data_IF_256139298573
#
_entry.id   IF_256139298573
#
_cell.length_a   1.000
_cell.length_b   1.000
_cell.length_c   1.000
_cell.angle_alpha   90.00
_cell.angle_beta   90.00
_cell.angle_gamma   90.00
#
_symmetry.space_group_name_H-M   'P 1'
#
loop_
_entity.id
_entity.type
_entity.pdbx_description
1 polymer ?
#
# COMPACT_ATOMS: atom_id res chain seq x y z
N UNK A 1 17.47 19.20 -5.66
CA UNK A 1 15.73 18.76 -6.03
C UNK A 1 15.01 19.80 -6.49
N UNK A 2 13.69 19.89 -7.10
CA UNK A 2 13.21 20.59 -7.44
C UNK A 2 12.45 21.75 -5.98
N UNK A 3 12.57 22.91 -6.04
CA UNK A 3 12.07 23.98 -5.31
C UNK A 3 10.20 23.78 -4.52
N UNK A 4 9.53 23.90 -5.27
CA UNK A 4 8.42 22.70 -4.81
C UNK A 4 8.48 21.57 -3.96
N UNK A 5 9.88 20.15 -4.13
CA UNK A 5 9.58 19.37 -3.73
C UNK A 5 10.20 19.53 -2.28
N UNK A 6 11.74 20.56 -1.95
CA UNK A 6 11.74 21.09 -0.80
C UNK A 6 10.60 21.88 0.18
N UNK A 7 9.87 22.39 -0.49
CA UNK A 7 8.79 23.62 0.25
C UNK A 7 7.72 22.00 0.66
N UNK A 8 7.41 21.21 -0.04
CA UNK A 8 6.46 19.71 0.20
C UNK A 8 7.38 18.84 1.35
N UNK A 9 8.67 18.91 1.25
CA UNK A 9 9.41 18.36 2.57
C UNK A 9 9.37 18.92 3.80
N UNK A 10 9.48 20.25 3.50
CA UNK A 10 8.89 20.91 4.82
C UNK A 10 7.31 20.80 5.17
N UNK A 11 6.52 20.81 4.46
CA UNK A 11 5.07 21.35 5.07
C UNK A 11 4.42 20.04 4.85
N UNK A 12 4.54 19.24 4.24
CA UNK A 12 4.17 17.91 3.93
C UNK A 12 4.63 16.19 4.70
N UNK A 13 5.85 16.43 5.60
CA UNK A 13 6.27 15.72 6.02
C UNK A 13 6.35 15.32 7.36
N UNK A 14 5.68 14.51 8.07
CA UNK A 14 5.29 14.83 9.49
C UNK A 14 6.23 13.60 10.41
N UNK A 15 6.19 13.94 11.37
CA UNK A 15 6.31 12.59 12.67
C UNK A 15 5.08 11.89 12.90
N UNK A 16 5.08 11.14 13.13
CA UNK A 16 4.14 9.96 14.08
C UNK A 16 3.05 10.87 15.70
N UNK A 17 4.26 11.73 16.49
CA UNK A 17 4.34 12.17 17.38
C UNK A 17 3.27 13.91 17.37
N UNK A 18 3.77 14.33 16.25
CA UNK A 18 3.49 15.40 15.75
C UNK A 18 1.54 15.83 15.91
N UNK A 19 0.57 14.81 15.64
CA UNK A 19 -0.83 14.81 16.07
C UNK A 19 -0.99 13.58 17.16
N UNK A 20 -1.14 13.92 18.58
CA UNK A 20 -1.67 13.78 19.45
C UNK A 20 -3.26 13.49 19.33
N UNK A 21 -3.09 11.62 20.24
CA UNK A 21 -4.36 11.06 19.83
C UNK A 21 -5.37 11.45 20.27
N UNK A 22 -5.60 12.59 21.14
CA UNK A 22 -6.79 13.47 21.32
C UNK A 22 -7.34 14.45 20.23
N UNK A 23 -6.26 14.81 19.73
CA UNK A 23 -6.46 15.58 18.17
C UNK A 23 -7.12 14.77 17.55
N UNK A 24 -6.76 13.37 16.85
CA UNK A 24 -6.92 12.69 16.29
C UNK A 24 -8.50 12.30 16.55
N UNK A 25 -9.02 12.24 17.97
CA UNK A 25 -10.06 11.79 18.10
C UNK A 25 -11.30 13.37 17.85
N UNK A 26 -10.91 14.59 18.14
CA UNK A 26 -11.52 15.56 17.92
C UNK A 26 -12.00 15.54 16.38
N UNK A 27 -10.77 15.70 15.50
CA UNK A 27 -10.71 15.67 14.42
C UNK A 27 -11.96 14.92 13.70
N UNK A 28 -12.11 13.64 14.10
CA UNK A 28 -12.85 12.58 13.62
C UNK A 28 -13.91 12.56 14.03
N UNK A 29 -13.87 13.58 15.92
CA UNK A 29 -16.05 13.07 15.86
C UNK A 29 -16.98 14.64 14.92
N UNK A 30 -15.37 15.81 14.82
CA UNK A 30 -15.87 16.51 14.25
C UNK A 30 -16.11 16.36 12.84
N UNK A 31 -15.44 15.87 11.79
CA UNK A 31 -15.66 15.82 10.36
C UNK A 31 -16.34 14.31 10.69
N UNK A 32 -17.34 13.85 11.52
CA UNK A 32 -17.60 12.45 11.52
C UNK A 32 -17.55 10.81 10.71
N UNK A 33 -15.71 11.72 9.82
CA UNK A 33 -15.49 10.69 9.06
C UNK A 33 -15.02 9.35 9.28
N UNK A 34 -15.49 7.89 9.11
CA UNK A 34 -14.89 6.64 9.35
C UNK A 34 -13.66 6.21 9.09
N UNK A 35 -13.15 5.10 9.64
CA UNK A 35 -11.82 4.66 9.27
C UNK A 35 -12.04 3.40 8.88
N UNK A 36 -12.04 2.92 7.53
CA UNK A 36 -11.07 1.05 7.80
C UNK A 36 -9.86 1.07 7.91
N UNK A 37 -9.11 -0.12 8.29
CA UNK A 37 -8.08 -0.80 8.11
C UNK A 37 -8.19 -1.77 7.56
N UNK A 38 -7.27 -2.22 6.28
CA UNK A 38 -7.32 -3.10 5.31
C UNK A 38 -6.24 -3.73 5.24
N UNK A 39 -6.15 -5.38 5.59
CA UNK A 39 -4.83 -6.19 5.63
C UNK A 39 -4.92 -7.18 4.28
N UNK A 40 -3.83 -6.64 3.01
CA UNK A 40 -4.00 -7.92 2.36
C UNK A 40 -3.36 -9.06 3.10
N UNK A 41 -3.54 -10.29 3.05
CA UNK A 41 -3.23 -10.99 3.35
C UNK A 41 -2.58 -12.25 2.44
N UNK A 42 -1.62 -13.28 2.70
CA UNK A 42 -1.18 -14.44 1.66
C UNK A 42 -0.39 -15.45 2.66
N UNK A 43 -0.73 -16.19 3.53
CA UNK A 43 0.07 -17.32 4.03
C UNK A 43 0.69 -16.76 5.02
N UNK A 44 0.10 -15.44 6.15
CA UNK A 44 0.70 -14.45 7.23
C UNK A 44 0.17 -14.94 8.15
N UNK A 45 0.14 -16.75 8.90
CA UNK A 45 -0.14 -16.66 10.09
C UNK A 45 0.41 -16.88 11.26
N UNK A 46 1.78 -16.53 11.02
CA UNK A 46 2.85 -15.86 12.49
C UNK A 46 2.59 -14.21 12.47
N UNK A 47 2.24 -13.37 11.75
CA UNK A 47 1.96 -12.00 12.33
C UNK A 47 0.89 -11.30 12.19
N UNK A 48 -0.03 -11.94 11.30
CA UNK A 48 -1.67 -11.17 11.13
C UNK A 48 -2.46 -11.38 12.21
N UNK A 49 -2.59 -12.10 13.28
CA UNK A 49 -3.09 -12.30 14.74
C UNK A 49 -2.53 -10.87 15.32
N UNK A 50 -1.50 -11.10 15.51
CA UNK A 50 -0.48 -9.62 16.49
C UNK A 50 -1.02 -7.93 16.17
N UNK A 51 -0.75 -7.96 14.49
CA UNK A 51 -1.27 -6.61 13.98
C UNK A 51 -2.79 -6.53 14.36
N UNK A 52 -3.54 -7.38 14.12
CA UNK A 52 -5.51 -7.37 14.16
C UNK A 52 -5.43 -6.95 15.82
N UNK A 53 -4.73 -7.69 16.26
CA UNK A 53 -5.10 -7.64 17.95
C UNK A 53 -4.68 -6.18 18.63
N UNK A 54 -3.52 -5.39 18.25
CA UNK A 54 -2.77 -4.61 18.64
C UNK A 54 -3.76 -2.93 18.34
N UNK A 55 -4.42 -3.69 16.75
CA UNK A 55 -4.89 -2.31 15.94
C UNK A 55 -6.61 -2.53 17.25
N UNK A 56 -6.77 -3.50 17.20
CA UNK A 56 -8.56 -3.62 17.62
C UNK A 56 -8.19 -3.04 19.18
N UNK A 57 -7.31 -3.44 19.94
CA UNK A 57 -7.10 -3.18 21.82
C UNK A 57 -6.60 -1.75 21.67
N UNK A 58 -5.88 -1.33 20.92
CA UNK A 58 -5.59 0.26 21.15
C UNK A 58 -6.19 1.03 20.15
N UNK A 59 -6.74 1.35 18.99
CA UNK A 59 -7.11 2.08 18.29
C UNK A 59 -9.08 1.59 17.80
N UNK A 60 -9.50 0.52 18.39
CA UNK A 60 -11.24 0.58 18.53
C UNK A 60 -11.31 0.36 19.75
N UNK A 61 -10.88 -0.48 20.87
CA UNK A 61 -11.70 -0.72 21.92
C UNK A 61 -10.91 0.44 23.18
N UNK A 62 -9.57 0.50 23.05
CA UNK A 62 -9.11 1.86 23.92
C UNK A 62 -9.43 2.99 23.46
N UNK A 63 -9.40 3.64 22.04
CA UNK A 63 -9.48 4.95 21.47
C UNK A 63 -10.12 4.26 20.40
N UNK A 64 -11.68 4.63 20.36
CA UNK A 64 -12.35 4.35 18.86
C UNK A 64 -12.34 5.75 17.41
N UNK A 65 -10.86 5.30 17.23
CA UNK A 65 -10.28 5.82 16.25
C UNK A 65 -10.65 5.16 14.88
N UNK A 66 -10.24 3.73 14.65
CA UNK A 66 -10.63 2.88 13.75
C UNK A 66 -11.75 2.23 14.07
N UNK A 67 -12.86 1.94 12.66
CA UNK A 67 -14.22 1.58 13.12
C UNK A 67 -14.36 0.34 11.94
N UNK A 68 -13.86 0.09 11.33
CA UNK A 68 -13.84 -1.41 11.06
C UNK A 68 -11.91 -2.10 10.46
N UNK A 69 -12.05 -3.06 11.24
CA UNK A 69 -10.89 -3.84 10.44
C UNK A 69 -11.03 -5.06 9.54
N UNK A 70 -10.24 -4.79 8.60
CA UNK A 70 -10.53 -6.21 7.42
C UNK A 70 -9.29 -6.70 7.45
N UNK A 71 -9.14 -7.84 7.08
CA UNK A 71 -8.45 -9.36 6.05
C UNK A 71 -8.64 -9.61 4.88
N UNK A 72 -8.44 -9.19 3.69
CA UNK A 72 -8.52 -9.92 2.72
C UNK A 72 -7.48 -11.30 2.40
N UNK A 73 -7.85 -12.12 2.14
CA UNK A 73 -7.28 -13.35 1.95
C UNK A 73 -7.45 -13.74 0.59
N UNK A 74 -6.30 -13.88 0.13
CA UNK A 74 -6.05 -13.39 -1.09
C UNK A 74 -5.84 -15.57 -1.28
N UNK A 75 -6.16 -16.50 -0.93
CA UNK A 75 -6.12 -17.31 -1.04
C UNK A 75 -5.05 -18.36 -0.32
N UNK A 76 -4.96 -17.96 0.81
CA UNK A 76 -4.09 -18.50 2.18
C UNK A 76 -4.14 -19.77 2.26
N UNK A 77 -3.08 -20.99 2.06
CA UNK A 77 -3.23 -22.33 2.45
C UNK A 77 -2.73 -22.96 3.91
N UNK A 78 -2.81 -21.90 4.88
CA UNK A 78 -2.35 -22.12 6.25
C UNK A 78 -3.14 -21.33 7.06
N UNK A 79 -3.11 -21.07 8.36
CA UNK A 79 -4.22 -20.71 9.06
C UNK A 79 -4.30 -19.10 9.11
N UNK A 80 -4.32 -18.25 8.16
CA UNK A 80 -3.84 -17.03 7.75
C UNK A 80 -5.24 -16.28 8.64
N UNK A 81 -6.40 -17.01 8.18
CA UNK A 81 -8.04 -16.67 8.00
C UNK A 81 -8.44 -16.42 9.14
N UNK A 82 -8.31 -17.72 9.54
CA UNK A 82 -8.58 -18.38 11.03
C UNK A 82 -7.88 -17.57 11.85
N UNK A 83 -7.04 -17.48 12.39
CA UNK A 83 -5.91 -16.33 13.18
C UNK A 83 -6.12 -14.87 13.01
N UNK A 84 -6.59 -14.45 12.15
CA UNK A 84 -6.96 -12.94 11.62
C UNK A 84 -8.57 -12.80 12.36
N UNK A 85 -9.35 -14.00 12.28
CA UNK A 85 -10.69 -13.79 12.75
C UNK A 85 -10.74 -14.14 14.31
N UNK A 86 -10.07 -14.59 14.52
CA UNK A 86 -9.69 -15.28 16.27
C UNK A 86 -9.35 -13.90 16.56
N UNK A 87 -8.43 -12.92 15.90
CA UNK A 87 -7.84 -12.22 16.60
C UNK A 87 -8.98 -10.54 16.72
N UNK A 88 -9.92 -11.03 15.72
CA UNK A 88 -11.66 -10.28 15.67
C UNK A 88 -11.71 -9.35 14.67
N UNK A 89 -11.00 -9.66 13.66
CA UNK A 89 -11.01 -8.90 11.96
C UNK A 89 -12.32 -9.79 11.27
N UNK A 90 -12.97 -8.71 10.53
CA UNK A 90 -13.70 -9.23 9.35
C UNK A 90 -12.73 -10.15 8.50
N UNK A 91 -12.40 -10.83 8.28
CA UNK A 91 -11.88 -11.62 7.13
C UNK A 91 -13.08 -11.76 6.02
N UNK A 92 -12.45 -11.52 4.72
CA UNK A 92 -13.21 -11.70 3.35
C UNK A 92 -12.10 -12.43 2.46
N UNK A 93 -12.70 -13.39 1.76
CA UNK A 93 -11.55 -14.29 0.85
C UNK A 93 -11.83 -13.09 -0.78
N UNK A 94 -11.11 -13.40 -1.05
CA UNK A 94 -11.04 -12.27 -2.21
C UNK A 94 -11.44 -12.76 -3.71
N UNK A 95 -11.54 -13.64 -3.66
CA UNK A 95 -12.57 -14.46 -4.83
C UNK A 95 -14.01 -14.44 -4.01
N UNK A 96 -14.44 -14.19 -3.15
CA UNK A 96 -15.84 -13.94 -2.76
C UNK A 96 -16.46 -12.21 -3.47
N UNK A 97 -15.09 -11.58 -3.35
CA UNK A 97 -15.46 -10.36 -3.81
C UNK A 97 -15.92 -9.79 -5.31
N UNK A 98 -16.72 -10.06 -5.53
CA UNK A 98 -16.84 -9.44 -7.47
C UNK A 98 -16.80 -10.80 -8.06
N UNK A 99 -17.34 -11.72 -7.97
CA UNK A 99 -17.32 -12.79 -8.21
C UNK A 99 -17.54 -13.32 -9.76
N UNK A 100 -18.07 -12.39 -10.57
CA UNK A 100 -18.14 -12.24 -11.84
C UNK A 100 -17.11 -11.68 -12.62
N UNK A 101 -16.21 -10.94 -11.92
CA UNK A 101 -15.26 -10.61 -12.25
C UNK A 101 -13.89 -11.81 -12.13
N UNK A 102 -12.90 -12.71 -12.53
CA UNK A 102 -11.84 -13.45 -12.36
C UNK A 102 -10.78 -12.68 -11.46
N UNK A 103 -10.54 -13.13 -10.44
CA UNK A 103 -9.47 -12.82 -9.50
C UNK A 103 -8.12 -13.58 -10.40
N UNK A 104 -7.34 -11.95 -10.43
CA UNK A 104 -5.92 -12.42 -10.92
C UNK A 104 -5.06 -12.62 -9.55
N UNK A 105 -4.25 -13.26 -9.23
CA UNK A 105 -2.66 -13.16 -8.32
C UNK A 105 -2.16 -11.50 -8.34
N UNK A 106 -1.83 -10.97 -7.24
CA UNK A 106 -1.03 -9.86 -6.60
C UNK A 106 -1.95 -8.98 -5.81
N UNK A 107 -0.88 -7.92 -4.56
CA UNK A 107 -1.06 -7.19 -3.86
C UNK A 107 -2.68 -6.02 -4.55
N UNK A 108 -2.25 -5.60 -5.81
CA UNK A 108 -2.88 -4.45 -6.23
C UNK A 108 -4.66 -5.33 -6.58
N UNK A 109 -4.23 -6.30 -7.01
CA UNK A 109 -5.71 -7.05 -7.01
C UNK A 109 -6.90 -7.17 -5.80
N UNK A 110 -6.05 -7.15 -4.73
CA UNK A 110 -6.86 -7.34 -3.25
C UNK A 110 -6.56 -6.18 -2.65
N UNK A 111 -5.91 -5.10 -3.00
CA UNK A 111 -5.94 -3.57 -2.66
C UNK A 111 -7.33 -2.76 -3.22
N UNK A 112 -7.69 -3.45 -4.73
CA UNK A 112 -8.37 -2.98 -5.64
C UNK A 112 -9.88 -3.38 -5.31
N UNK A 113 -10.55 -4.85 -5.02
CA UNK A 113 -11.55 -5.54 -4.28
C UNK A 113 -12.02 -5.09 -2.95
N UNK A 114 -11.15 -4.71 -1.86
CA UNK A 114 -11.02 -4.27 -0.53
C UNK A 114 -12.23 -3.02 -0.70
N UNK A 115 -11.95 -2.18 -1.89
CA UNK A 115 -12.76 -0.73 -1.82
C UNK A 115 -14.25 -1.35 -1.62
N UNK A 116 -14.87 -2.55 -1.97
CA UNK A 116 -15.98 -2.75 -2.38
C UNK A 116 -16.43 -3.22 -1.52
N UNK A 117 -15.57 -3.61 -0.31
CA UNK A 117 -16.09 -4.21 1.19
C UNK A 117 -15.97 -3.86 2.34
N UNK A 118 -14.86 -2.48 2.32
CA UNK A 118 -14.37 -1.74 3.40
C UNK A 118 -15.57 -0.72 3.47
N UNK A 119 -16.23 0.23 4.62
CA UNK A 119 -16.96 0.70 4.89
C UNK A 119 -16.45 2.30 4.98
N UNK A 120 -15.39 2.31 5.26
CA UNK A 120 -14.87 3.60 5.77
C UNK A 120 -14.23 4.77 4.76
N UNK A 121 -14.68 5.90 5.10
CA UNK A 121 -14.32 7.42 4.57
C UNK A 121 -13.00 7.35 3.91
N UNK A 122 -11.97 7.23 4.87
CA UNK A 122 -10.27 6.86 4.86
C UNK A 122 -10.17 5.27 5.06
N UNK A 123 -9.72 4.92 4.21
CA UNK A 123 -8.62 3.97 3.75
C UNK A 123 -7.21 3.50 4.19
N UNK A 124 -6.99 2.56 5.07
CA UNK A 124 -5.57 2.62 5.63
C UNK A 124 -4.95 1.41 5.23
N UNK A 125 -3.96 1.27 4.29
CA UNK A 125 -3.98 0.01 4.01
C UNK A 125 -2.44 -0.18 5.02
N UNK A 126 -2.04 -1.67 5.33
CA UNK A 126 -0.97 -1.93 6.25
C UNK A 126 -1.04 -3.80 6.00
N UNK A 127 0.29 -3.74 5.24
CA UNK A 127 1.35 -5.24 5.14
C UNK A 127 0.87 -6.14 6.24
N UNK A 128 0.39 -7.21 6.01
CA UNK A 128 0.31 -8.12 6.97
C UNK A 128 1.43 -8.95 7.75
N UNK A 129 2.70 -8.81 6.67
CA UNK A 129 3.84 -9.51 7.53
C UNK A 129 4.30 -8.79 7.79
N UNK A 130 4.05 -7.49 8.67
CA UNK A 130 4.87 -6.77 10.02
C UNK A 130 5.24 -7.59 10.89
N UNK A 131 6.62 -7.62 11.79
CA UNK A 131 6.89 -7.88 12.93
C UNK A 131 7.12 -6.84 13.73
N UNK A 132 7.08 -6.86 15.09
CA UNK A 132 6.78 -5.52 16.22
C UNK A 132 5.72 -4.18 15.67
N UNK A 133 4.30 -4.90 15.22
CA UNK A 133 4.22 -4.05 14.74
C UNK A 133 3.35 -3.30 15.98
N UNK A 134 3.27 -1.84 15.72
CA UNK A 134 3.01 -0.85 16.85
C UNK A 134 1.59 0.13 15.97
N UNK A 135 0.87 0.66 16.87
CA UNK A 135 -0.65 1.44 16.73
C UNK A 135 -0.17 2.56 15.64
N UNK A 136 1.03 3.29 15.69
CA UNK A 136 1.41 4.01 14.99
C UNK A 136 2.07 4.13 13.85
N UNK A 137 1.97 2.97 13.05
CA UNK A 137 1.25 2.92 11.58
C UNK A 137 0.52 3.38 11.58
N UNK A 138 -0.72 3.15 12.02
CA UNK A 138 -2.14 3.36 11.40
C UNK A 138 -2.32 5.07 12.43
N UNK A 139 -2.40 5.20 13.08
CA UNK A 139 -2.37 6.32 13.34
C UNK A 139 -1.56 7.90 13.51
N UNK A 140 -0.10 7.70 12.70
CA UNK A 140 0.83 7.94 11.37
C UNK A 140 -0.12 8.69 10.64
N UNK A 141 -0.43 7.41 9.74
CA UNK A 141 -0.69 7.90 8.28
C UNK A 141 -2.36 8.31 8.26
N UNK A 142 -3.45 8.06 9.05
CA UNK A 142 -4.70 8.11 8.98
C UNK A 142 -4.76 9.68 10.41
N UNK A 143 -3.59 10.20 10.80
CA UNK A 143 -4.01 11.04 11.20
C UNK A 143 -4.04 12.29 10.85
N UNK A 144 -3.15 12.77 9.53
CA UNK A 144 -2.71 13.93 8.13
C UNK A 144 -4.82 14.29 7.99
N UNK A 145 -5.30 12.90 7.34
CA UNK A 145 -6.78 12.56 6.83
C UNK A 145 -7.73 13.13 7.09
N UNK A 146 -7.27 12.88 9.01
CA UNK A 146 -8.65 13.72 9.68
C UNK A 146 -8.17 14.92 9.95
N UNK A 147 -7.15 15.69 10.09
CA UNK A 147 -6.61 16.61 10.57
C UNK A 147 -6.65 17.49 9.39
N UNK A 148 -6.03 17.00 8.03
CA UNK A 148 -6.14 18.43 7.07
C UNK A 148 -6.77 17.82 5.48
N UNK A 149 -7.80 18.79 5.45
CA UNK A 149 -8.85 18.78 4.50
C UNK A 149 -8.51 18.78 3.48
N UNK A 150 -6.97 19.03 2.82
CA UNK A 150 -6.67 19.34 1.72
C UNK A 150 -5.50 17.64 1.59
N UNK A 151 -5.66 16.89 2.10
CA UNK A 151 -4.76 15.86 2.11
C UNK A 151 -5.02 14.96 1.75
N UNK A 152 -4.80 13.80 0.67
CA UNK A 152 -5.76 12.73 -0.04
C UNK A 152 -4.97 11.54 0.23
N UNK A 153 -3.91 11.46 -0.07
CA UNK A 153 -3.28 10.28 0.49
C UNK A 153 -1.84 10.52 1.13
N UNK A 154 -1.32 9.29 2.37
CA UNK A 154 -0.66 9.67 3.30
C UNK A 154 0.29 8.21 2.72
N UNK A 155 1.78 8.30 3.12
CA UNK A 155 2.55 7.36 2.53
C UNK A 155 3.27 7.58 4.52
N UNK A 156 3.28 6.08 4.88
CA UNK A 156 4.50 5.74 5.87
C UNK A 156 5.84 6.13 5.08
N UNK A 157 6.47 6.36 5.84
CA UNK A 157 8.14 6.67 6.01
C UNK A 157 8.66 5.86 7.06
N UNK A 158 9.67 5.27 6.75
CA UNK A 158 10.29 4.47 8.00
C UNK A 158 11.38 4.09 7.97
N UNK A 159 13.02 3.56 8.80
CA UNK A 159 13.41 2.91 8.33
C UNK A 159 13.80 1.25 8.22
N UNK A 160 14.46 1.11 7.21
CA UNK A 160 14.50 -0.66 7.15
C UNK A 160 15.82 -0.87 7.46
N UNK A 161 16.24 -1.72 8.63
CA UNK A 161 17.40 -1.79 8.87
C UNK A 161 17.70 -3.53 8.29
N UNK A 162 18.70 -3.62 7.26
CA UNK A 162 19.33 -5.01 6.86
C UNK A 162 20.36 -5.37 7.38
N UNK A 163 20.35 -6.97 7.80
CA UNK A 163 20.80 -7.09 8.76
C UNK A 163 21.47 -6.24 10.28
N UNK A 164 20.69 -5.62 10.63
CA UNK A 164 21.06 -4.98 11.63
C UNK A 164 21.67 -3.28 11.35
N UNK A 165 21.85 -3.09 10.24
CA UNK A 165 22.34 -1.96 9.66
C UNK A 165 21.42 -0.66 9.30
N UNK A 166 21.12 0.29 10.12
CA UNK A 166 20.13 1.09 9.08
C UNK A 166 20.26 1.72 7.94
N UNK A 167 19.17 2.03 6.95
CA UNK A 167 18.98 2.59 5.95
C UNK A 167 19.76 2.16 5.12
N UNK A 168 19.54 0.20 5.02
CA UNK A 168 20.40 0.17 3.93
C UNK A 168 19.32 -1.27 3.64
N UNK A 169 17.94 -1.63 3.91
CA UNK A 169 17.06 -1.95 3.17
C UNK A 169 16.38 -1.19 2.23
N UNK A 170 15.59 -2.03 1.72
CA UNK A 170 14.47 -0.87 0.33
C UNK A 170 15.47 -1.43 -0.62
N UNK A 171 16.44 -2.43 -1.23
CA UNK A 171 16.91 -2.54 -2.50
C UNK A 171 16.63 -2.55 -4.30
N UNK A 172 15.37 -2.50 -4.18
CA UNK A 172 14.06 -2.37 -5.08
C UNK A 172 13.62 -0.99 -5.14
N UNK A 173 13.22 -0.63 -4.24
CA UNK A 173 13.48 1.15 -3.79
C UNK A 173 14.40 1.92 -4.48
N UNK A 174 16.14 1.91 -3.56
CA UNK A 174 16.89 2.38 -3.97
C UNK A 174 17.77 2.00 -5.28
N UNK A 175 17.21 1.13 -6.22
CA UNK A 175 17.78 0.82 -7.32
C UNK A 175 17.38 0.94 -8.51
N UNK A 176 15.87 0.93 -8.31
CA UNK A 176 14.62 1.00 -9.41
C UNK A 176 14.15 2.29 -9.26
N UNK A 177 13.15 1.83 -7.82
CA UNK A 177 12.11 2.89 -8.02
C UNK A 177 12.56 4.50 -7.88
N UNK A 178 13.65 4.32 -6.62
CA UNK A 178 14.09 6.03 -6.66
C UNK A 178 14.78 6.57 -7.98
N UNK A 179 15.89 6.18 -8.83
CA UNK A 179 15.93 6.38 -9.57
C UNK A 179 15.34 6.78 -10.75
N UNK A 180 14.26 6.03 -11.02
CA UNK A 180 13.21 5.83 -11.75
C UNK A 180 11.71 7.33 -11.77
N UNK A 181 11.67 7.13 -10.75
CA UNK A 181 10.41 8.34 -10.00
C UNK A 181 11.36 9.86 -9.74
N UNK A 182 12.75 10.31 -9.93
CA UNK A 182 13.71 10.85 -9.66
C UNK A 182 13.73 11.38 -11.64
N UNK A 183 14.32 10.61 -12.16
CA UNK A 183 14.13 10.90 -13.52
C UNK A 183 12.95 11.36 -14.44
N UNK A 184 11.66 10.57 -13.74
CA UNK A 184 10.24 11.03 -15.09
C UNK A 184 9.05 11.63 -13.84
N UNK A 185 9.28 11.34 -12.75
CA UNK A 185 8.38 12.23 -11.42
C UNK A 185 9.14 12.66 -11.04
N UNK A 186 9.84 13.92 -10.98
CA UNK A 186 10.81 14.21 -10.03
C UNK A 186 10.22 15.09 -9.10
N UNK A 187 8.69 15.20 -8.95
CA UNK A 187 7.75 15.76 -7.83
C UNK A 187 7.98 14.82 -6.81
N UNK A 188 7.98 13.32 -7.07
CA UNK A 188 8.16 12.03 -5.73
C UNK A 188 9.17 12.20 -5.52
N UNK A 189 10.53 12.77 -5.84
CA UNK A 189 11.45 12.62 -5.27
C UNK A 189 11.63 12.73 -3.79
N UNK A 190 10.80 13.33 -3.26
CA UNK A 190 10.52 13.63 -1.96
C UNK A 190 10.36 12.28 -0.69
N UNK A 191 9.64 11.46 -1.47
CA UNK A 191 8.81 10.24 -1.10
C UNK A 191 10.24 9.47 -0.55
N UNK A 192 10.11 9.34 0.51
CA UNK A 192 11.17 8.62 1.72
C UNK A 192 11.37 6.59 0.85
N UNK A 193 10.02 6.44 1.27
CA UNK A 193 9.29 4.70 0.94
C UNK A 193 8.66 5.09 -0.15
N UNK A 194 8.32 5.33 -1.59
CA UNK A 194 7.56 4.99 -2.44
C UNK A 194 6.85 4.16 -2.92
N UNK A 195 7.53 3.00 -2.45
CA UNK A 195 7.29 1.50 -3.01
C UNK A 195 6.41 0.88 -1.21
N UNK A 196 6.25 2.07 -0.19
CA UNK A 196 5.82 0.91 0.78
C UNK A 196 4.55 0.49 1.02
N UNK A 197 4.44 -0.45 1.69
CA UNK A 197 2.73 -1.34 1.74
C UNK A 197 1.93 -0.27 2.53
N UNK A 198 2.43 0.18 3.41
CA UNK A 198 1.90 0.99 4.93
C UNK A 198 1.63 2.33 3.50
N UNK A 199 -0.16 2.93 3.61
CA UNK A 199 -0.40 3.97 3.62
C UNK A 199 -1.91 4.09 3.61
N UNK A 200 -2.42 5.23 3.73
CA UNK A 200 -3.74 5.84 3.76
C UNK A 200 -4.17 6.67 2.71
N UNK A 201 -5.77 6.76 2.42
CA UNK A 201 -6.08 7.79 1.43
C UNK A 201 -6.99 8.08 1.82
N UNK A 202 -8.16 8.95 0.96
CA UNK A 202 -9.22 8.85 1.00
C UNK A 202 -9.84 8.30 -0.22
N UNK A 203 -10.77 7.92 0.55
CA UNK A 203 -11.64 6.82 -0.60
C UNK A 203 -12.51 7.80 -1.65
N UNK A 204 -12.69 8.29 -1.71
CA UNK A 204 -12.99 9.56 -2.83
C UNK A 204 -11.89 9.87 -3.80
N UNK A 205 -10.53 9.38 -3.59
CA UNK A 205 -9.35 9.46 -4.45
C UNK A 205 -9.48 8.04 -4.79
N UNK A 206 -9.21 6.86 -3.68
CA UNK A 206 -8.76 5.37 -4.44
C UNK A 206 -9.88 4.99 -5.16
N UNK A 207 -11.06 5.41 -4.96
CA UNK A 207 -12.16 5.08 -6.02
C UNK A 207 -11.74 5.69 -7.20
N UNK A 208 -10.93 6.25 -7.71
CA UNK A 208 -10.90 7.11 -9.32
C UNK A 208 -9.54 6.87 -9.86
N UNK A 209 -8.47 6.19 -9.08
CA UNK A 209 -7.56 5.41 -9.34
C UNK A 209 -7.43 3.99 -10.38
N UNK A 210 -7.02 3.97 -11.09
CA UNK A 210 -6.55 2.50 -11.50
C UNK A 210 -5.64 1.73 -10.77
N UNK A 211 -5.89 0.31 -10.40
CA UNK A 211 -4.88 -0.05 -9.58
C UNK A 211 -4.21 -1.52 -10.75
N UNK A 212 -2.89 -1.22 -10.71
CA UNK A 212 -1.75 -2.19 -11.10
C UNK A 212 -2.00 -3.40 -10.24
N UNK A 213 -2.22 -4.77 -11.00
CA UNK A 213 -2.75 -5.95 -10.05
C UNK A 213 -1.53 -6.24 -9.51
N UNK A 214 -0.16 -6.34 -9.70
CA UNK A 214 0.95 -6.50 -8.85
C UNK A 214 1.94 -5.79 -7.89
N UNK A 215 3.03 -5.80 -8.20
CA UNK A 215 4.00 -5.18 -7.17
C UNK A 215 3.96 -3.64 -7.40
N UNK A 216 3.46 -3.40 -8.56
CA UNK A 216 3.29 -1.93 -9.61
C UNK A 216 2.74 -0.95 -8.63
N UNK A 217 1.84 -1.76 -8.08
CA UNK A 217 0.22 -0.80 -7.34
C UNK A 217 1.05 0.68 -6.37
N UNK A 218 1.21 0.28 -5.73
CA UNK A 218 2.05 1.52 -4.72
C UNK A 218 3.00 2.74 -5.53
N UNK A 219 3.86 1.88 -6.60
CA UNK A 219 4.23 3.15 -7.65
C UNK A 219 3.24 3.83 -8.49
N UNK A 220 2.48 3.14 -8.87
CA UNK A 220 1.03 3.29 -10.09
C UNK A 220 0.60 4.52 -9.11
N UNK A 221 -0.30 3.90 -8.18
CA UNK A 221 -0.87 4.88 -7.21
C UNK A 221 -0.08 6.23 -7.08
N UNK A 222 0.68 6.15 -6.95
CA UNK A 222 1.30 7.29 -6.26
C UNK A 222 1.39 8.46 -7.33
N UNK A 223 2.06 8.53 -8.86
CA UNK A 223 2.17 8.57 -9.57
C UNK A 223 0.41 9.17 -10.56
N UNK A 224 -0.42 8.05 -10.59
CA UNK A 224 -1.59 8.44 -10.86
C UNK A 224 -1.94 9.47 -9.49
N UNK A 225 -1.85 9.56 -8.50
CA UNK A 225 -2.59 10.64 -7.23
C UNK A 225 -1.61 11.63 -7.67
N UNK A 226 -0.54 11.80 -8.14
CA UNK A 226 0.47 12.99 -8.30
C UNK A 226 -0.74 14.13 -9.23
N UNK A 227 -0.59 13.25 -10.54
CA UNK A 227 -1.38 13.58 -11.78
C UNK A 227 -3.20 14.13 -11.06
N UNK A 228 -3.65 13.76 -10.77
CA UNK A 228 -4.89 13.93 -10.30
C UNK A 228 -5.51 14.53 -9.00
N UNK A 229 -4.37 14.92 -8.54
CA UNK A 229 -4.79 15.62 -7.16
C UNK A 229 -3.54 16.66 -6.67
N UNK A 230 -2.36 16.27 -7.76
CA UNK A 230 -1.18 17.42 -7.60
C UNK A 230 0.08 17.30 -5.85
N UNK A 231 0.74 17.40 -5.93
CA UNK A 231 1.90 17.37 -5.30
C UNK A 231 1.34 17.51 -3.51
N UNK A 232 0.66 18.95 -3.29
CA UNK A 232 0.05 19.08 -2.19
C UNK A 232 -0.91 18.60 -1.38
N UNK A 233 -1.50 17.63 -2.34
CA UNK A 233 -2.35 16.56 -1.95
C UNK A 233 -1.75 15.41 -0.98
N UNK A 234 -0.71 15.64 -1.68
CA UNK A 234 0.30 14.17 -1.30
C UNK A 234 1.02 14.38 0.24
N UNK A 235 0.81 13.87 1.16
CA UNK A 235 1.57 13.58 2.39
C UNK A 235 2.91 12.54 2.49
N UNK A 236 3.44 12.62 3.78
CA UNK A 236 4.60 11.25 4.14
C UNK A 236 4.37 10.93 5.78
N UNK A 237 4.44 9.98 6.84
CA UNK A 237 4.68 10.24 8.07
C UNK A 237 5.73 9.44 8.72
N UNK A 238 6.53 10.10 9.05
CA UNK A 238 7.57 9.12 10.12
C UNK A 238 6.94 8.12 11.17
N UNK A 239 6.78 6.58 10.88
CA UNK A 239 6.52 5.98 11.87
C UNK A 239 7.50 5.07 12.77
N UNK A 240 8.83 5.61 12.59
CA UNK A 240 9.86 4.49 13.13
C UNK A 240 10.19 3.77 12.34
N UNK A 241 10.62 2.23 12.52
CA UNK A 241 11.11 1.06 11.96
C UNK A 241 10.32 0.13 11.60
N UNK A 242 10.66 0.02 10.52
CA UNK A 242 9.71 -1.23 9.68
C UNK A 242 10.67 -3.13 9.62
N UNK A 243 10.50 -3.58 10.29
CA UNK A 243 10.72 -5.28 10.33
C UNK A 243 10.04 -5.76 9.48
N UNK A 244 10.53 -6.41 8.75
CA UNK A 244 9.74 -7.34 8.05
C UNK A 244 10.36 -8.50 7.25
N UNK A 245 9.92 -9.95 6.59
CA UNK A 245 10.56 -10.75 6.07
C UNK A 245 11.51 -9.66 4.85
N UNK A 246 12.77 -10.73 4.68
CA UNK A 246 13.49 -10.71 3.64
C UNK A 246 13.32 -11.43 2.55
N UNK A 247 13.29 -10.66 1.10
CA UNK A 247 13.09 -11.53 -0.08
C UNK A 247 14.45 -12.02 -0.52
N UNK A 248 14.64 -12.90 -1.08
CA UNK A 248 16.12 -13.26 -2.26
C UNK A 248 16.09 -12.36 -3.61
N UNK A 249 17.55 -12.67 -4.14
CA UNK A 249 17.50 -11.41 -5.26
C UNK A 249 16.64 -11.27 -6.48
N UNK A 250 16.10 -12.84 -6.64
CA UNK A 250 15.48 -13.13 -7.77
C UNK A 250 14.40 -12.46 -7.47
N UNK A 251 13.20 -13.28 -6.46
CA UNK A 251 12.19 -12.52 -6.42
C UNK A 251 12.17 -10.80 -6.55
N UNK A 252 13.13 -10.31 -5.63
CA UNK A 252 13.36 -8.98 -6.13
C UNK A 252 13.39 -8.48 -7.61
N UNK A 253 14.31 -9.01 -8.29
CA UNK A 253 14.60 -8.80 -9.64
C UNK A 253 12.90 -8.98 -10.34
N UNK A 254 11.89 -10.01 -9.91
CA UNK A 254 10.85 -9.82 -10.90
C UNK A 254 9.91 -8.77 -10.25
N UNK A 255 10.10 -8.42 -8.54
CA UNK A 255 9.49 -7.34 -8.52
C UNK A 255 9.39 -5.78 -8.98
N UNK A 256 10.99 -5.79 -9.29
CA UNK A 256 11.46 -5.01 -10.14
C UNK A 256 11.27 -4.86 -11.37
N UNK A 257 10.99 -5.62 -12.06
CA UNK A 257 10.38 -5.91 -13.81
C UNK A 257 9.00 -5.40 -13.75
N UNK A 258 8.06 -5.67 -12.70
CA UNK A 258 6.97 -5.68 -12.57
C UNK A 258 6.78 -4.25 -12.07
N UNK A 259 7.23 -3.58 -11.53
CA UNK A 259 7.35 -2.05 -11.12
C UNK A 259 7.81 -1.17 -12.24
N UNK A 260 8.91 -2.05 -12.85
CA UNK A 260 9.50 -1.04 -14.35
C UNK A 260 8.05 -0.98 -15.49
N UNK A 261 7.52 -1.92 -15.18
CA UNK A 261 6.53 -2.21 -16.49
C UNK A 261 5.20 -0.93 -16.25
N UNK A 262 4.78 -0.89 -14.91
CA UNK A 262 3.74 -0.02 -14.45
C UNK A 262 4.34 1.07 -14.86
N UNK A 263 5.62 1.39 -14.42
CA UNK A 263 6.32 2.87 -14.81
C UNK A 263 6.18 3.28 -16.52
N UNK A 264 6.27 2.07 -17.22
CA UNK A 264 6.22 1.84 -18.81
C UNK A 264 4.92 2.50 -19.49
N UNK A 265 3.57 1.80 -18.36
CA UNK A 265 2.62 2.30 -18.78
C UNK A 265 2.17 3.80 -18.91
N UNK A 266 2.81 4.54 -17.68
CA UNK A 266 2.49 5.93 -17.40
C UNK A 266 3.14 6.31 -18.41
N UNK A 267 4.09 6.08 -18.54
CA UNK A 267 5.64 6.52 -19.54
C UNK A 267 5.37 6.42 -21.35
N UNK A 268 4.41 5.37 -21.44
CA UNK A 268 4.85 4.69 -22.67
C UNK A 268 3.98 5.55 -23.82
N UNK A 269 4.59 6.04 -24.65
CA UNK A 269 3.99 6.34 -25.99
C UNK A 269 4.33 5.81 -26.85
N UNK A 270 3.73 4.47 -27.33
CA UNK A 270 4.03 4.28 -28.81
C UNK A 270 5.31 3.13 -28.96
N UNK A 271 5.70 2.93 -27.90
CA UNK A 271 6.78 1.66 -27.63
C UNK A 271 6.27 0.44 -27.50
N UNK A 272 6.99 -0.58 -28.08
CA UNK A 272 6.73 -1.98 -28.07
C UNK A 272 7.40 -2.23 -26.80
N UNK A 273 7.06 -3.38 -26.15
CA UNK A 273 7.51 -3.57 -24.68
C UNK A 273 7.59 -4.86 -24.51
N UNK A 274 8.48 -5.72 -24.66
CA UNK A 274 8.22 -7.07 -23.96
C UNK A 274 8.54 -7.40 -22.70
N UNK A 275 7.08 -7.72 -22.60
CA UNK A 275 6.50 -8.45 -21.12
C UNK A 275 7.44 -9.22 -20.20
N UNK A 276 8.60 -9.54 -20.74
CA UNK A 276 9.72 -10.98 -20.46
C UNK A 276 10.87 -10.19 -19.62
N UNK A 277 10.85 -11.17 -18.50
CA UNK A 277 12.38 -11.02 -17.73
C UNK A 277 12.91 -12.47 -18.05
N UNK A 278 14.50 -12.59 -18.20
CA UNK A 278 15.07 -13.99 -18.02
C UNK A 278 16.08 -13.66 -16.94
N UNK A 279 16.18 -14.32 -16.03
CA UNK A 279 16.93 -15.14 -14.70
C UNK A 279 18.09 -16.37 -15.05
N UNK A 280 19.07 -15.95 -14.32
CA UNK A 280 19.60 -17.03 -14.71
C UNK A 280 19.76 -17.82 -13.64
N UNK A 281 19.29 -19.54 -13.56
CA UNK A 281 19.70 -20.34 -11.88
C UNK A 281 20.92 -20.86 -12.10
N UNK A 282 21.45 -21.09 -11.22
CA UNK A 282 22.67 -22.16 -10.95
C UNK A 282 22.03 -23.45 -10.84
N UNK A 283 22.61 -24.55 -11.87
CA UNK A 283 22.09 -25.94 -12.12
C UNK A 283 22.94 -26.48 -11.62
N UNK A 284 22.98 -27.94 -12.28
CA UNK A 284 24.30 -29.01 -12.25
C UNK A 284 25.42 -28.71 -13.18
N UNK A 285 24.54 -28.10 -14.25
CA UNK A 285 25.68 -28.47 -15.61
C UNK A 285 26.26 -27.10 -15.70
N UNK A 286 25.88 -25.86 -15.35
CA UNK A 286 26.22 -24.69 -15.38
C UNK A 286 24.71 -23.29 -14.99
N UNK A 287 24.68 -22.47 -15.75
CA UNK A 287 23.56 -21.73 -15.59
C UNK A 287 22.81 -21.37 -16.65
N UNK A 288 21.04 -21.60 -15.98
CA UNK A 288 19.99 -22.37 -16.71
C UNK A 288 19.22 -21.14 -16.86
N UNK A 289 19.03 -20.79 -18.08
CA UNK A 289 18.02 -19.64 -18.19
C UNK A 289 16.52 -20.01 -17.79
N UNK A 290 15.82 -19.03 -16.77
CA UNK A 290 14.21 -18.96 -16.24
C UNK A 290 13.83 -17.68 -16.98
N UNK A 291 12.79 -18.14 -17.59
CA UNK A 291 11.97 -16.57 -18.53
C UNK A 291 10.77 -16.45 -18.00
N UNK A 292 10.32 -15.67 -17.20
CA UNK A 292 9.42 -15.09 -16.74
C UNK A 292 8.20 -14.19 -17.26
N UNK A 293 6.69 -13.70 -17.31
CA UNK A 293 6.43 -13.17 -17.44
C UNK A 293 5.94 -12.16 -16.07
N UNK A 294 6.15 -10.77 -16.95
CA UNK A 294 6.49 -9.57 -16.28
C UNK A 294 5.41 -8.82 -16.21
N UNK A 295 4.44 -9.36 -17.06
CA UNK A 295 3.25 -8.30 -17.72
C UNK A 295 2.08 -7.81 -16.83
N UNK A 296 1.65 -7.02 -16.92
CA UNK A 296 0.98 -6.23 -15.36
C UNK A 296 -0.40 -6.01 -16.07
N UNK A 297 -1.74 -6.46 -15.60
CA UNK A 297 -2.89 -6.03 -15.49
C UNK A 297 -3.16 -4.96 -14.92
N UNK A 298 -3.83 -3.68 -15.33
CA UNK A 298 -4.07 -2.89 -14.49
C UNK A 298 -5.99 -2.55 -14.22
N UNK A 299 -6.62 -2.86 -12.99
CA UNK A 299 -7.79 -3.08 -12.84
C UNK A 299 -8.09 -1.39 -13.00
N UNK A 300 -9.98 -1.06 -13.67
CA UNK A 300 -10.16 0.25 -14.02
C UNK A 300 -10.63 0.92 -12.37
N UNK A 301 -11.09 2.55 -12.18
CA UNK A 301 -11.36 2.97 -11.34
C UNK A 301 -12.45 2.31 -10.75
N UNK A 302 -12.45 2.16 -9.45
CA UNK A 302 -13.93 1.32 -8.57
C UNK A 302 -15.29 2.14 -8.93
N UNK A 303 -14.78 3.64 -9.50
CA UNK A 303 -16.45 4.02 -10.22
C UNK A 303 -16.68 3.54 -11.29
N UNK A 304 -16.09 3.06 -11.97
CA UNK A 304 -16.54 2.26 -13.24
C UNK A 304 -17.14 0.99 -13.03
N UNK A 305 -17.11 0.51 -12.03
CA UNK A 305 -17.98 -0.34 -11.61
C UNK A 305 -19.03 -0.86 -11.49
N UNK A 306 -20.01 -1.27 -12.01
CA UNK A 306 -21.63 -1.31 -12.01
C UNK A 306 -22.09 -1.84 -10.50
N UNK A 307 -21.41 -2.34 -9.94
CA UNK A 307 -21.93 -2.90 -8.22
C UNK A 307 -21.63 -1.93 -7.64
N UNK A 308 -20.43 -0.97 -7.67
CA UNK A 308 -20.01 -0.21 -6.69
C UNK A 308 -20.37 1.13 -6.55
N UNK A 309 -20.77 1.34 -7.56
CA UNK A 309 -22.05 2.36 -8.57
C UNK A 309 -23.15 2.10 -7.42
N UNK A 310 -23.77 1.19 -7.55
CA UNK A 310 -25.27 1.07 -6.42
C UNK A 310 -24.95 0.47 -5.26
N UNK A 311 -23.78 0.66 -4.75
CA UNK A 311 -23.26 0.43 -3.45
C UNK A 311 -23.93 2.02 -2.59
N UNK A 312 -23.42 2.86 -3.43
CA UNK A 312 -23.40 4.25 -3.19
C UNK A 312 -24.68 5.29 -3.37
N UNK A 313 -26.06 4.17 -3.86
CA UNK A 313 -26.68 5.32 -3.95
C UNK A 313 -27.59 4.04 -2.49
N UNK A 314 -27.51 3.08 -2.12
CA UNK A 314 -28.25 2.86 -1.23
C UNK A 314 -27.40 2.94 0.10
#
# INVERSE_FOLDING_TARGET
MLEEVERWLSDRSWSVHDRPMHQLLAAKQRTGQTVSVVLPALNEEETVGEIVAVIRRELVERVPLVDEVLVIDSGSTDRTSEVAAAAGARVVHRDAILPRIPAVPGKGEVLWRSLLVAGGDVICFVDADLREFSADFVTGIVGPLLTEPDVQLVKAMYDRPLAGSAGQGGRVTELMARPLLNMHWPQLAGFVQPLGGEYAARRSLLERLPFPVGYGVELGMLVDALHLVGLDALAQVDVGVRKHRHQDGQALGRMAAAIYRTAQLRLARGHLVRPSLTQFERGVTGFEPRTYSVDTEERPPMTEIAEYAHRRVA
#
